data_IF_792390968633
#
_entry.id   IF_792390968633
#
_cell.length_a   1.000
_cell.length_b   1.000
_cell.length_c   1.000
_cell.angle_alpha   90.00
_cell.angle_beta   90.00
_cell.angle_gamma   90.00
#
_symmetry.space_group_name_H-M   'P 1'
#
loop_
_entity.id
_entity.type
_entity.pdbx_description
1 polymer ?
#
# COMPACT_ATOMS: atom_id res chain seq x y z
N UNK A 1 21.13 31.61 12.41
CA UNK A 1 19.41 31.03 12.68
C UNK A 1 19.34 29.72 13.75
N UNK A 2 18.71 29.56 14.69
CA UNK A 2 18.60 28.25 15.32
C UNK A 2 17.00 27.69 15.02
N UNK A 3 17.64 26.37 14.52
CA UNK A 3 16.06 25.65 14.10
C UNK A 3 15.61 24.75 15.15
N UNK A 4 14.34 24.97 15.61
CA UNK A 4 14.28 23.96 16.68
C UNK A 4 13.36 22.79 16.13
N UNK A 5 14.19 21.68 15.69
CA UNK A 5 14.07 20.47 14.81
C UNK A 5 13.24 19.46 16.09
N UNK A 6 12.47 18.16 15.30
CA UNK A 6 12.69 16.95 16.20
C UNK A 6 13.16 15.61 15.45
N UNK A 7 13.60 14.68 16.11
CA UNK A 7 14.18 13.96 15.28
C UNK A 7 12.67 12.79 15.27
N UNK A 8 12.01 12.61 14.44
CA UNK A 8 10.98 11.45 14.42
C UNK A 8 11.56 10.29 13.55
N UNK A 9 11.63 8.72 13.74
CA UNK A 9 11.77 7.75 12.66
C UNK A 9 10.24 7.21 13.07
N UNK A 10 10.28 6.84 11.16
CA UNK A 10 9.20 6.00 10.95
C UNK A 10 9.86 4.45 10.83
N UNK A 11 9.37 3.59 11.66
CA UNK A 11 10.11 2.31 11.70
C UNK A 11 9.56 1.20 10.52
N UNK A 12 9.98 0.30 10.39
CA UNK A 12 9.10 -0.64 9.21
C UNK A 12 8.40 -1.46 9.83
N UNK A 13 6.88 -1.65 9.77
CA UNK A 13 5.93 -2.33 10.84
C UNK A 13 6.03 -3.89 11.26
N UNK A 14 6.37 -4.40 9.71
CA UNK A 14 6.75 -5.66 9.31
C UNK A 14 8.18 -6.07 8.54
N UNK A 15 8.88 -6.90 9.76
CA UNK A 15 10.24 -6.92 9.75
C UNK A 15 10.92 -8.55 10.33
N UNK A 16 11.81 -8.75 10.52
CA UNK A 16 12.27 -9.82 10.83
C UNK A 16 12.04 -10.34 12.47
N UNK A 17 11.99 -9.22 13.75
CA UNK A 17 11.26 -10.09 14.09
C UNK A 17 9.46 -10.08 14.93
N UNK A 18 8.98 -9.05 13.73
CA UNK A 18 7.28 -9.56 13.64
C UNK A 18 7.36 -10.85 12.87
N UNK A 19 8.37 -11.08 12.07
CA UNK A 19 7.93 -12.99 11.23
C UNK A 19 8.05 -13.94 12.25
N UNK A 20 9.03 -13.38 12.87
CA UNK A 20 9.14 -14.40 14.27
C UNK A 20 8.32 -14.79 15.53
N UNK A 21 7.96 -13.47 16.15
CA UNK A 21 6.93 -13.57 17.19
C UNK A 21 5.24 -13.67 16.58
N UNK A 22 4.97 -13.80 15.18
CA UNK A 22 3.48 -13.72 14.92
C UNK A 22 3.17 -15.55 13.99
N UNK A 23 4.56 -15.77 13.45
CA UNK A 23 5.04 -16.86 12.24
C UNK A 23 5.69 -17.85 12.85
N UNK A 24 6.33 -17.33 14.01
CA UNK A 24 7.39 -18.79 14.75
C UNK A 24 8.39 -18.83 13.97
N UNK A 25 8.75 -18.80 12.46
CA UNK A 25 9.88 -18.47 11.72
C UNK A 25 10.48 -17.40 10.60
N UNK A 26 11.55 -17.35 10.42
CA UNK A 26 11.87 -16.16 9.36
C UNK A 26 11.92 -17.05 8.15
N UNK A 27 10.42 -16.99 6.91
CA UNK A 27 10.71 -17.01 5.78
C UNK A 27 10.98 -15.92 5.11
N UNK A 28 10.66 -16.27 3.48
CA UNK A 28 10.79 -14.95 2.53
C UNK A 28 9.69 -13.57 2.94
N UNK A 29 9.92 -12.82 3.20
CA UNK A 29 9.17 -11.40 3.20
C UNK A 29 9.88 -10.44 2.06
N UNK A 30 8.79 -10.01 1.29
CA UNK A 30 8.23 -9.18 0.15
C UNK A 30 8.05 -8.47 0.54
N UNK A 31 8.41 -6.89 0.35
CA UNK A 31 7.79 -6.01 0.26
C UNK A 31 7.02 -5.15 -0.82
N UNK A 32 6.18 -4.87 -1.44
CA UNK A 32 5.71 -4.64 -2.86
C UNK A 32 5.39 -3.84 -2.82
N UNK A 33 5.91 -2.79 -4.66
CA UNK A 33 5.73 -1.72 -4.62
C UNK A 33 4.68 -1.30 -5.70
N UNK A 34 4.13 -0.50 -6.39
CA UNK A 34 3.12 0.01 -6.81
C UNK A 34 3.26 -0.67 -8.59
N UNK A 35 1.85 -0.92 -8.89
CA UNK A 35 1.62 -1.89 -10.10
C UNK A 35 1.95 -3.18 -10.04
N UNK A 36 1.78 -4.09 -9.19
CA UNK A 36 2.33 -5.58 -8.73
C UNK A 36 1.29 -6.06 -8.02
N UNK A 37 0.43 -6.87 -8.89
CA UNK A 37 -0.81 -7.45 -8.32
C UNK A 37 -0.36 -9.03 -8.64
N UNK A 38 0.65 -9.22 -9.26
CA UNK A 38 0.98 -10.52 -9.61
C UNK A 38 0.23 -11.23 -10.93
N UNK A 39 -0.40 -10.48 -11.50
CA UNK A 39 -0.78 -10.46 -13.07
C UNK A 39 -0.17 -10.55 -14.01
N UNK A 40 0.81 -9.60 -13.68
CA UNK A 40 2.09 -9.26 -15.21
C UNK A 40 2.87 -10.81 -15.38
N UNK A 41 2.61 -10.63 -16.79
CA UNK A 41 4.02 -11.68 -16.93
C UNK A 41 5.21 -11.20 -17.16
N UNK A 42 5.71 -10.34 -17.25
CA UNK A 42 7.24 -9.26 -16.75
C UNK A 42 7.33 -9.97 -15.23
N UNK A 43 6.52 -10.62 -14.74
CA UNK A 43 6.47 -10.39 -12.91
C UNK A 43 7.59 -12.06 -12.23
N UNK A 44 6.63 -12.82 -13.37
CA UNK A 44 6.75 -14.38 -13.70
C UNK A 44 8.05 -14.50 -14.50
N UNK A 45 8.64 -14.18 -15.16
CA UNK A 45 9.56 -14.39 -16.44
C UNK A 45 11.11 -14.64 -15.46
N UNK A 46 11.14 -16.60 -15.63
CA UNK A 46 12.88 -16.86 -15.27
C UNK A 46 14.02 -16.46 -15.99
N UNK A 47 13.86 -15.54 -17.03
CA UNK A 47 14.43 -15.25 -18.04
C UNK A 47 15.27 -13.70 -17.53
N UNK A 48 14.65 -12.92 -16.50
CA UNK A 48 15.36 -11.93 -16.27
C UNK A 48 16.80 -11.66 -15.72
N UNK A 49 17.36 -10.68 -15.45
CA UNK A 49 18.78 -10.62 -15.16
C UNK A 49 18.80 -10.06 -13.92
N UNK A 50 19.74 -11.24 -13.29
CA UNK A 50 19.57 -11.10 -11.36
C UNK A 50 20.43 -9.38 -11.21
N UNK A 51 19.82 -8.63 -10.33
CA UNK A 51 20.51 -7.72 -9.98
C UNK A 51 22.26 -7.41 -9.37
N UNK A 52 21.76 -8.54 -8.37
CA UNK A 52 22.81 -9.06 -7.47
C UNK A 52 24.37 -8.94 -8.06
N UNK A 53 24.19 -9.45 -9.15
CA UNK A 53 25.42 -9.87 -10.16
C UNK A 53 25.90 -9.13 -10.89
N UNK A 54 25.17 -7.67 -11.40
CA UNK A 54 25.29 -6.85 -12.12
C UNK A 54 26.42 -5.16 -11.81
N UNK A 55 27.13 -5.17 -12.63
CA UNK A 55 28.30 -4.07 -12.55
C UNK A 55 27.06 -2.33 -13.42
N UNK A 56 26.03 -2.99 -14.05
CA UNK A 56 25.23 -1.58 -14.63
C UNK A 56 24.71 -1.10 -13.82
N UNK A 57 24.05 0.13 -13.34
CA UNK A 57 22.96 0.62 -12.44
C UNK A 57 21.41 0.54 -13.39
N UNK A 58 21.46 0.25 -14.72
CA UNK A 58 20.38 0.37 -15.30
C UNK A 58 20.18 -0.63 -16.37
N UNK A 59 18.86 -1.49 -16.30
CA UNK A 59 19.14 -3.04 -17.33
C UNK A 59 17.75 -2.40 -17.07
N UNK A 60 16.73 -2.82 -18.76
CA UNK A 60 15.51 -2.96 -18.82
C UNK A 60 14.92 -4.60 -18.53
N UNK A 61 15.95 -5.37 -18.24
CA UNK A 61 15.94 -6.73 -18.51
C UNK A 61 15.87 -7.09 -16.76
N UNK A 62 16.19 -6.38 -16.02
CA UNK A 62 16.40 -6.53 -14.42
C UNK A 62 15.00 -7.14 -13.68
N UNK A 63 15.19 -8.64 -13.07
CA UNK A 63 14.44 -9.35 -12.71
C UNK A 63 13.55 -8.31 -11.55
N UNK A 64 12.50 -7.92 -11.90
CA UNK A 64 10.95 -7.38 -10.75
C UNK A 64 10.87 -8.22 -9.28
N UNK A 65 11.99 -9.27 -9.31
CA UNK A 65 11.90 -9.18 -7.86
C UNK A 65 13.28 -9.68 -7.56
N UNK A 66 13.59 -8.90 -6.53
CA UNK A 66 15.10 -8.90 -6.00
C UNK A 66 15.51 -8.29 -4.85
N UNK A 67 16.49 -7.60 -4.56
CA UNK A 67 16.84 -6.65 -3.35
C UNK A 67 17.28 -5.27 -3.47
N UNK A 68 16.35 -4.51 -2.73
CA UNK A 68 16.70 -2.96 -3.02
C UNK A 68 18.29 -2.52 -2.79
N UNK A 69 18.68 -2.07 -3.57
CA UNK A 69 19.72 -1.07 -3.96
C UNK A 69 19.74 0.04 -2.79
N UNK A 70 20.58 0.41 -1.67
CA UNK A 70 20.71 1.82 -1.12
C UNK A 70 21.33 2.77 -1.78
N UNK A 71 21.07 3.68 -1.43
CA UNK A 71 21.11 5.23 -2.51
C UNK A 71 23.36 5.15 -2.62
N UNK A 72 23.45 5.41 -3.40
CA UNK A 72 25.24 5.49 -3.81
C UNK A 72 25.51 6.39 -2.41
N UNK A 73 26.88 5.43 -2.16
CA UNK A 73 27.95 5.63 -1.37
C UNK A 73 28.46 6.81 -1.59
N UNK A 74 28.47 7.45 -3.08
CA UNK A 74 29.34 8.99 -2.87
C UNK A 74 28.17 9.85 -3.53
N UNK A 75 29.05 11.10 -3.66
CA UNK A 75 28.41 11.87 -5.22
C UNK A 75 28.88 11.11 -6.19
N UNK A 76 30.22 10.83 -6.22
CA UNK A 76 30.46 10.35 -7.91
C UNK A 76 29.92 9.19 -7.75
N UNK A 77 29.81 8.12 -7.62
CA UNK A 77 29.16 7.10 -7.84
C UNK A 77 27.75 7.37 -8.17
N UNK A 78 26.99 8.32 -7.42
CA UNK A 78 26.15 8.98 -8.09
C UNK A 78 25.94 9.42 -9.62
N UNK A 79 26.80 10.87 -9.64
CA UNK A 79 26.75 11.34 -10.91
C UNK A 79 27.80 10.90 -11.81
N UNK A 80 28.70 10.28 -11.65
CA UNK A 80 30.06 10.20 -12.32
C UNK A 80 31.07 11.16 -12.49
N UNK A 81 32.42 10.49 -12.25
CA UNK A 81 33.07 11.49 -12.78
C UNK A 81 33.58 12.68 -13.13
N UNK A 82 32.26 12.79 -14.23
CA UNK A 82 32.09 13.91 -15.25
C UNK A 82 31.74 15.15 -14.73
N UNK A 83 30.30 14.26 -13.95
CA UNK A 83 29.20 15.67 -13.59
C UNK A 83 29.10 15.78 -11.46
N UNK A 84 29.99 14.95 -11.06
CA UNK A 84 30.01 14.85 -9.51
C UNK A 84 29.73 15.85 -9.17
N UNK A 85 31.11 16.64 -9.53
CA UNK A 85 30.90 18.58 -9.14
C UNK A 85 30.80 19.56 -10.29
N UNK A 86 29.71 18.86 -11.28
CA UNK A 86 28.91 19.90 -11.95
C UNK A 86 27.79 20.82 -11.26
N UNK A 87 27.52 21.71 -10.79
CA UNK A 87 27.13 22.42 -9.64
C UNK A 87 25.30 22.74 -10.66
N UNK A 88 25.65 22.81 -11.89
CA UNK A 88 24.02 22.76 -12.87
C UNK A 88 23.80 21.69 -12.87
N UNK A 89 24.21 20.24 -12.89
CA UNK A 89 24.16 18.97 -13.04
C UNK A 89 23.72 18.56 -11.45
N UNK A 90 24.61 18.98 -10.58
CA UNK A 90 24.03 18.49 -9.28
C UNK A 90 22.57 18.79 -8.69
N UNK A 91 22.09 20.24 -9.02
CA UNK A 91 21.34 20.87 -8.81
C UNK A 91 20.23 20.76 -9.44
N UNK A 92 20.03 20.15 -10.84
CA UNK A 92 18.88 19.62 -11.31
C UNK A 92 17.77 18.18 -11.31
N UNK A 93 17.13 18.77 -12.00
CA UNK A 93 16.13 17.52 -11.09
C UNK A 93 16.14 15.74 -11.61
N UNK A 94 17.67 15.23 -11.47
CA UNK A 94 18.30 14.44 -11.44
C UNK A 94 16.95 13.27 -11.46
N UNK A 95 17.20 11.90 -12.86
CA UNK A 95 16.40 11.14 -12.60
C UNK A 95 14.79 11.40 -12.70
N UNK A 96 14.39 12.42 -12.59
CA UNK A 96 13.22 12.99 -12.81
C UNK A 96 12.55 13.52 -13.99
N UNK A 97 11.10 13.74 -14.65
CA UNK A 97 10.37 13.86 -15.80
C UNK A 97 11.16 14.81 -16.14
N UNK A 98 11.95 15.07 -17.06
CA UNK A 98 12.64 15.92 -17.81
C UNK A 98 13.77 16.77 -17.74
N UNK A 99 14.42 15.51 -16.55
CA UNK A 99 15.67 16.56 -15.44
C UNK A 99 16.81 15.29 -16.30
N UNK A 100 18.07 15.56 -16.04
CA UNK A 100 19.29 15.08 -16.26
C UNK A 100 19.31 13.28 -15.54
N UNK A 101 20.05 13.02 -16.63
CA UNK A 101 19.85 11.12 -16.19
C UNK A 101 21.36 11.22 -15.91
N UNK A 102 21.36 10.71 -14.34
CA UNK A 102 22.70 10.44 -14.27
C UNK A 102 23.05 8.63 -14.32
N UNK A 103 24.35 8.45 -14.07
CA UNK A 103 24.59 7.31 -14.29
C UNK A 103 24.47 5.82 -13.30
N UNK A 104 23.95 6.31 -12.07
CA UNK A 104 22.91 5.62 -11.08
C UNK A 104 21.76 5.62 -10.81
N UNK A 105 21.31 4.81 -11.35
CA UNK A 105 19.45 4.26 -10.62
C UNK A 105 19.27 3.81 -9.81
N UNK A 106 19.09 3.87 -8.43
CA UNK A 106 18.75 2.94 -7.37
C UNK A 106 18.09 1.58 -8.09
N UNK A 107 18.43 0.14 -8.04
CA UNK A 107 17.40 -0.67 -8.06
C UNK A 107 16.32 -1.32 -7.41
N UNK A 108 15.42 -0.84 -7.71
CA UNK A 108 14.07 -0.53 -6.43
C UNK A 108 12.96 -1.82 -7.63
N UNK A 109 13.06 -3.00 -6.94
CA UNK A 109 12.85 -4.11 -7.53
C UNK A 109 10.51 -4.25 -6.81
N UNK A 110 9.97 -4.29 -8.08
CA UNK A 110 8.76 -4.10 -7.70
C UNK A 110 8.56 -5.36 -5.89
N UNK A 111 9.03 -6.11 -6.16
CA UNK A 111 8.81 -7.59 -5.18
C UNK A 111 9.91 -7.42 -4.45
N UNK A 112 10.21 -6.42 -3.17
CA UNK A 112 11.82 -6.26 -2.63
C UNK A 112 11.83 -7.19 -1.13
N UNK A 113 12.83 -8.21 -1.60
CA UNK A 113 13.34 -9.06 -0.24
C UNK A 113 13.34 -8.26 0.73
N UNK A 114 12.91 -8.37 2.09
CA UNK A 114 13.13 -8.07 3.02
C UNK A 114 14.06 -8.85 3.83
N UNK A 115 13.70 -9.87 3.86
CA UNK A 115 14.41 -11.13 5.21
C UNK A 115 15.20 -11.79 4.13
N UNK A 116 16.12 -12.37 4.39
CA UNK A 116 16.68 -13.42 3.66
C UNK A 116 17.91 -13.05 2.76
N UNK A 117 17.69 -11.44 2.66
CA UNK A 117 18.66 -11.06 1.43
C UNK A 117 19.64 -11.76 0.69
N UNK A 118 20.45 -12.54 1.40
CA UNK A 118 21.86 -13.41 0.52
C UNK A 118 21.15 -14.82 0.03
N UNK A 119 20.01 -14.76 0.31
CA UNK A 119 19.10 -16.08 -0.35
C UNK A 119 18.36 -16.01 -1.85
N UNK A 120 18.50 -14.55 -1.92
CA UNK A 120 17.54 -13.90 -3.40
C UNK A 120 17.42 -14.68 -4.35
N UNK A 121 18.24 -15.49 -4.47
CA UNK A 121 18.01 -16.16 -5.90
C UNK A 121 17.18 -17.24 -5.72
N UNK A 122 16.90 -18.32 -4.39
CA UNK A 122 15.91 -18.83 -4.13
C UNK A 122 14.62 -18.37 -3.90
N UNK A 123 14.64 -17.01 -2.85
CA UNK A 123 13.46 -16.50 -2.74
C UNK A 123 12.86 -16.27 -4.37
N UNK A 124 13.41 -15.43 -5.34
CA UNK A 124 13.54 -14.79 -6.30
C UNK A 124 12.37 -16.34 -7.33
N UNK A 125 13.39 -17.70 -7.44
CA UNK A 125 12.60 -18.65 -7.43
C UNK A 125 11.14 -18.91 -6.81
N UNK A 126 10.84 -18.67 -5.40
CA UNK A 126 9.98 -19.77 -5.42
C UNK A 126 8.64 -18.56 -5.52
N UNK A 127 8.83 -17.14 -5.23
CA UNK A 127 8.03 -15.83 -5.49
C UNK A 127 7.48 -16.56 -7.17
N UNK A 128 8.50 -16.72 -7.66
CA UNK A 128 8.45 -16.64 -9.47
C UNK A 128 7.49 -18.03 -10.26
N UNK A 129 7.82 -19.06 -8.90
CA UNK A 129 6.87 -20.03 -8.82
C UNK A 129 5.16 -19.45 -8.62
N UNK A 130 5.32 -19.16 -7.68
CA UNK A 130 3.65 -18.84 -7.15
C UNK A 130 3.41 -17.92 -8.08
N UNK A 131 3.58 -16.95 -8.78
CA UNK A 131 3.23 -15.90 -9.78
C UNK A 131 2.59 -16.69 -11.01
N UNK A 132 3.57 -17.91 -11.53
CA UNK A 132 2.98 -18.56 -12.65
C UNK A 132 1.75 -18.97 -12.14
N UNK A 133 1.84 -20.13 -10.81
CA UNK A 133 0.89 -20.65 -10.43
C UNK A 133 -0.61 -19.84 -9.92
N UNK A 134 -0.29 -18.59 -9.21
CA UNK A 134 -1.46 -17.70 -9.60
C UNK A 134 -2.19 -17.62 -11.03
N UNK A 135 -1.10 -17.18 -12.25
CA UNK A 135 -1.11 -16.93 -13.76
C UNK A 135 -2.14 -17.96 -14.20
N UNK A 136 -1.62 -19.27 -13.88
CA UNK A 136 -2.11 -20.17 -14.22
C UNK A 136 -4.04 -20.55 -13.96
N UNK A 137 -4.03 -19.85 -13.47
CA UNK A 137 -5.89 -19.42 -12.79
C UNK A 137 -6.22 -20.37 -12.19
N UNK A 138 -5.82 -21.02 -10.89
CA UNK A 138 -6.38 -21.87 -10.20
C UNK A 138 -7.98 -22.18 -9.64
N UNK A 139 -8.56 -22.41 -9.20
CA UNK A 139 -9.67 -22.80 -8.34
C UNK A 139 -9.16 -22.46 -6.99
N UNK A 140 -9.87 -21.49 -6.48
CA UNK A 140 -9.89 -20.80 -5.10
C UNK A 140 -9.51 -21.64 -3.69
N UNK A 141 -9.94 -23.29 -4.06
CA UNK A 141 -9.31 -24.03 -3.23
C UNK A 141 -7.99 -24.77 -3.66
N UNK A 142 -7.65 -24.99 -4.74
CA UNK A 142 -6.24 -24.85 -4.77
C UNK A 142 -5.11 -23.93 -4.67
N UNK A 143 -5.95 -23.04 -4.75
CA UNK A 143 -4.72 -21.52 -4.39
C UNK A 143 -4.72 -21.71 -2.82
N UNK A 144 -6.18 -22.13 -2.28
CA UNK A 144 -6.04 -22.41 -0.37
C UNK A 144 -4.75 -23.50 -0.33
N UNK A 145 -4.13 -23.87 -0.74
CA UNK A 145 -3.05 -25.15 -0.66
C UNK A 145 -2.03 -24.53 -0.28
N UNK A 146 -1.94 -23.35 -1.26
CA UNK A 146 -0.46 -22.77 -1.60
C UNK A 146 -0.32 -20.74 -0.37
N UNK A 147 -2.29 -20.94 -0.51
CA UNK A 147 -2.12 -18.92 0.21
C UNK A 147 -3.09 -19.08 1.09
N UNK A 148 -2.80 -18.48 2.13
CA UNK A 148 -3.46 -18.15 3.67
C UNK A 148 -5.13 -17.24 2.64
N UNK A 149 -5.37 -17.93 2.39
CA UNK A 149 -7.13 -17.32 1.58
C UNK A 149 -7.82 -16.51 2.56
N UNK A 150 -7.93 -17.15 4.12
CA UNK A 150 -8.59 -16.14 4.90
C UNK A 150 -7.87 -15.20 5.52
N UNK A 151 -6.82 -14.97 5.85
CA UNK A 151 -6.06 -14.72 6.37
C UNK A 151 -6.56 -13.08 5.23
N UNK A 152 -6.19 -13.41 3.70
CA UNK A 152 -6.51 -12.86 3.02
C UNK A 152 -8.10 -11.68 2.96
N UNK A 153 -8.97 -12.72 2.87
CA UNK A 153 -10.40 -12.13 3.64
C UNK A 153 -10.48 -11.12 4.41
N UNK A 154 -9.83 -11.69 5.28
CA UNK A 154 -9.30 -10.91 6.68
C UNK A 154 -8.72 -9.85 6.77
N UNK A 155 -7.76 -9.63 6.07
CA UNK A 155 -7.41 -8.55 5.45
C UNK A 155 -7.93 -7.75 4.63
N UNK A 156 -9.01 -7.99 3.85
CA UNK A 156 -9.69 -6.82 2.45
C UNK A 156 -10.51 -6.41 3.03
N UNK A 157 -11.17 -7.48 3.76
CA UNK A 157 -12.52 -6.64 4.88
C UNK A 157 -12.20 -5.79 5.77
N UNK A 158 -11.08 -5.52 6.53
CA UNK A 158 -10.23 -4.66 7.16
C UNK A 158 -10.19 -3.30 5.64
N UNK A 159 -9.53 -3.76 4.53
CA UNK A 159 -9.01 -2.30 3.96
C UNK A 159 -10.55 -1.72 3.28
N UNK A 160 -11.47 -2.97 3.02
CA UNK A 160 -12.75 -2.24 2.72
C UNK A 160 -13.49 -1.45 3.62
N UNK A 161 -13.41 -1.67 4.89
CA UNK A 161 -13.92 -0.61 6.24
C UNK A 161 -13.09 0.60 6.03
N UNK A 162 -11.63 0.18 6.41
CA UNK A 162 -10.73 1.22 6.18
C UNK A 162 -10.46 2.55 5.12
N UNK A 163 -11.13 1.89 3.66
CA UNK A 163 -10.80 2.53 2.36
C UNK A 163 -9.54 3.30 1.71
N UNK A 164 -8.54 1.93 2.53
CA UNK A 164 -7.09 1.35 1.29
C UNK A 164 -7.06 1.65 0.16
N UNK A 165 -7.74 2.38 -0.56
CA UNK A 165 -7.52 2.50 -1.79
C UNK A 165 -6.27 2.29 -2.68
N UNK A 166 -5.33 2.75 -1.59
CA UNK A 166 -3.95 2.56 -2.47
C UNK A 166 -3.38 1.38 -2.53
N UNK A 167 -4.33 0.04 -1.67
CA UNK A 167 -3.45 -0.77 -1.85
C UNK A 167 -3.86 -1.76 -3.20
N UNK A 168 -3.76 -3.06 -2.76
CA UNK A 168 -3.44 -4.22 -3.99
C UNK A 168 -4.70 -4.13 -5.03
N UNK A 169 -5.86 -4.43 -4.55
CA UNK A 169 -7.04 -3.92 -5.01
C UNK A 169 -7.20 -3.07 -6.82
N UNK A 170 -6.93 -1.83 -6.23
CA UNK A 170 -6.74 -0.65 -7.03
C UNK A 170 -5.36 0.02 -7.57
N UNK A 171 -4.02 -0.46 -7.00
CA UNK A 171 -2.96 -0.02 -6.93
C UNK A 171 -1.81 -1.11 -7.50
N UNK A 172 -2.50 -2.47 -6.90
CA UNK A 172 -1.25 -3.41 -6.43
C UNK A 172 -0.06 -3.02 -6.06
N UNK A 173 0.02 -2.11 -4.52
CA UNK A 173 0.47 -1.87 -4.24
C UNK A 173 0.68 -2.17 -2.52
N UNK A 174 1.45 -1.20 -1.21
CA UNK A 174 1.01 -1.48 0.03
C UNK A 174 0.29 -2.68 0.74
N UNK A 175 1.31 -3.61 0.65
CA UNK A 175 1.58 -5.10 1.26
C UNK A 175 2.57 -5.52 1.09
N UNK A 176 2.70 -6.54 1.97
CA UNK A 176 4.31 -8.05 2.28
C UNK A 176 3.41 -9.37 1.23
N UNK A 177 4.26 -9.87 0.61
CA UNK A 177 3.76 -11.69 0.65
C UNK A 177 5.04 -12.16 1.48
N UNK A 178 4.41 -12.68 2.47
CA UNK A 178 5.48 -13.57 3.08
C UNK A 178 5.09 -14.58 2.68
N UNK A 179 6.33 -15.91 2.21
CA UNK A 179 6.12 -17.56 2.06
C UNK A 179 6.66 -17.60 4.03
N UNK A 180 5.39 -18.30 4.54
CA UNK A 180 5.37 -18.94 5.67
C UNK A 180 5.82 -20.70 5.41
N UNK A 181 7.37 -20.54 5.52
CA UNK A 181 8.10 -22.34 5.75
C UNK A 181 7.75 -23.10 7.05
N UNK A 182 6.82 -22.80 7.91
CA UNK A 182 6.40 -24.14 8.62
C UNK A 182 4.77 -24.37 8.02
N UNK A 183 3.95 -23.59 7.38
CA UNK A 183 3.10 -23.82 7.01
C UNK A 183 2.56 -24.50 5.10
N UNK A 184 3.81 -24.02 4.54
CA UNK A 184 4.10 -23.93 3.21
C UNK A 184 3.05 -23.13 2.23
N UNK A 185 2.66 -21.91 3.24
CA UNK A 185 1.82 -21.41 2.42
C UNK A 185 2.40 -19.80 2.43
N UNK A 186 2.26 -19.27 1.21
CA UNK A 186 2.21 -17.66 1.40
C UNK A 186 0.62 -16.73 1.75
N UNK A 187 1.38 -15.45 2.30
CA UNK A 187 0.50 -14.91 3.55
C UNK A 187 0.79 -13.21 3.37
N UNK A 188 -0.61 -12.67 2.60
CA UNK A 188 -0.63 -11.74 2.61
C UNK A 188 -0.74 -10.66 3.97
N UNK A 189 -0.02 -9.78 3.79
CA UNK A 189 0.48 -8.71 5.16
C UNK A 189 -0.25 -7.09 4.31
N UNK A 190 -1.43 -6.33 5.19
CA UNK A 190 -0.99 -5.00 4.89
C UNK A 190 -0.11 -4.17 5.32
N UNK A 191 0.20 -3.11 4.92
CA UNK A 191 0.98 -1.88 5.02
C UNK A 191 0.34 -0.63 4.82
N UNK A 192 1.59 0.47 5.25
CA UNK A 192 1.10 2.01 5.01
C UNK A 192 -0.41 2.32 4.36
N UNK A 193 -1.29 2.12 5.89
CA UNK A 193 -2.58 2.69 5.84
C UNK A 193 -2.72 4.34 6.16
N UNK A 194 -1.65 5.02 5.47
CA UNK A 194 -1.59 6.40 6.29
C UNK A 194 -2.33 7.30 4.94
N UNK A 195 -3.20 6.78 4.03
CA UNK A 195 -4.36 6.54 3.08
C UNK A 195 -5.59 5.73 3.31
N UNK A 196 -5.63 6.71 4.63
CA UNK A 196 -7.59 5.42 4.88
C UNK A 196 -8.03 6.48 5.82
N UNK A 197 -9.23 6.31 6.12
CA UNK A 197 -10.69 6.81 6.71
C UNK A 197 -10.45 8.15 5.75
N UNK A 198 -10.62 8.42 4.85
CA UNK A 198 -10.55 9.65 3.79
C UNK A 198 -11.51 9.11 2.64
N UNK A 199 -12.09 10.33 2.37
CA UNK A 199 -13.21 9.70 1.03
C UNK A 199 -12.64 10.36 -0.32
N UNK A 200 -11.44 11.34 -0.42
CA UNK A 200 -11.07 11.86 -1.22
C UNK A 200 -9.79 12.22 -1.45
N UNK A 201 -9.01 12.49 -2.47
CA UNK A 201 -7.06 12.62 -2.70
C UNK A 201 -7.50 13.89 -2.55
N UNK A 202 -6.43 14.63 -2.67
CA UNK A 202 -5.96 16.15 -2.42
C UNK A 202 -6.17 16.89 -3.52
N UNK A 203 -6.67 18.11 -3.38
CA UNK A 203 -7.20 18.93 -4.31
C UNK A 203 -6.36 19.34 -5.27
N UNK A 204 -4.62 19.07 -4.85
CA UNK A 204 -3.84 19.90 -5.42
C UNK A 204 -3.29 18.96 -7.05
N UNK A 205 -3.76 17.48 -6.46
CA UNK A 205 -3.90 16.60 -7.95
C UNK A 205 -5.19 16.63 -8.96
N UNK A 206 -6.16 18.14 -8.60
CA UNK A 206 -7.10 17.82 -9.14
C UNK A 206 -7.89 16.75 -9.37
N UNK A 207 -8.61 16.83 -10.94
CA UNK A 207 -9.47 15.67 -10.80
C UNK A 207 -8.81 14.64 -12.05
N UNK A 208 -7.81 14.35 -12.43
CA UNK A 208 -7.48 13.61 -13.89
C UNK A 208 -8.21 11.96 -13.61
N UNK A 209 -7.73 11.66 -14.76
CA UNK A 209 -8.86 10.19 -14.68
C UNK A 209 -7.80 8.91 -13.79
N UNK A 210 -6.43 9.25 -14.12
CA UNK A 210 -5.43 8.11 -13.11
C UNK A 210 -5.86 8.70 -11.21
N UNK A 211 -6.44 9.52 -11.06
CA UNK A 211 -6.82 9.68 -9.62
C UNK A 211 -8.15 9.32 -8.88
N UNK A 212 -9.29 8.86 -10.17
CA UNK A 212 -10.32 7.92 -9.82
C UNK A 212 -10.28 6.81 -9.00
N UNK A 213 -9.26 6.21 -8.40
CA UNK A 213 -9.55 5.35 -7.71
C UNK A 213 -9.96 5.78 -5.83
N UNK A 214 -9.44 7.44 -5.78
CA UNK A 214 -9.23 8.05 -4.37
C UNK A 214 -10.43 8.86 -4.26
N UNK A 215 -11.85 8.31 -5.11
CA UNK A 215 -12.70 9.49 -4.93
C UNK A 215 -13.91 8.75 -4.58
N UNK A 216 -14.94 9.36 -3.41
CA UNK A 216 -15.81 8.95 -3.13
C UNK A 216 -16.10 7.44 -2.17
N UNK A 217 -15.23 7.28 -1.79
CA UNK A 217 -14.28 6.36 -1.32
C UNK A 217 -15.50 5.54 0.06
N UNK A 218 -16.12 6.38 0.53
CA UNK A 218 -16.66 6.59 1.93
C UNK A 218 -17.93 5.66 1.58
N UNK A 219 -18.70 5.77 0.00
CA UNK A 219 -19.86 4.93 -0.59
C UNK A 219 -19.40 4.31 -1.28
N UNK A 220 -17.81 3.61 -1.82
CA UNK A 220 -17.82 2.00 -2.39
C UNK A 220 -18.55 0.88 -1.71
N UNK A 221 -18.57 -0.23 -2.46
CA UNK A 221 -19.54 -1.09 -1.92
C UNK A 221 -18.37 -1.97 -2.08
N UNK A 222 -18.43 -3.35 -1.41
CA UNK A 222 -17.49 -4.14 -1.06
C UNK A 222 -17.38 -4.71 -2.53
N UNK A 223 -18.74 -5.58 -3.17
CA UNK A 223 -18.79 -6.20 -4.46
C UNK A 223 -19.84 -5.25 -5.69
N UNK A 224 -19.95 -6.05 -6.78
CA UNK A 224 -20.66 -4.80 -7.71
C UNK A 224 -22.43 -4.81 -7.30
N UNK A 225 -23.08 -3.81 -7.22
CA UNK A 225 -24.19 -3.38 -7.20
C UNK A 225 -25.34 -2.56 -8.04
N UNK A 226 -25.87 -2.52 -8.53
CA UNK A 226 -26.60 -1.39 -9.87
C UNK A 226 -26.43 0.14 -9.30
N UNK A 227 -25.89 0.56 -10.12
CA UNK A 227 -25.69 2.08 -9.41
C UNK A 227 -24.47 2.47 -8.44
N UNK A 228 -23.77 1.39 -7.89
CA UNK A 228 -22.71 1.22 -6.87
C UNK A 228 -21.52 1.28 -7.34
N UNK A 229 -20.45 1.87 -7.28
CA UNK A 229 -19.21 1.77 -7.19
C UNK A 229 -18.65 0.74 -6.76
N UNK A 230 -18.15 -0.05 -6.54
CA UNK A 230 -17.28 -1.31 -6.11
C UNK A 230 -16.19 -1.17 -5.69
N UNK A 231 -15.02 -2.23 -4.80
CA UNK A 231 -14.18 -1.98 -4.50
C UNK A 231 -12.82 -2.66 -5.32
N UNK A 232 -13.04 -3.48 -6.46
CA UNK A 232 -12.29 -3.45 -7.66
C UNK A 232 -12.73 -2.79 -8.61
N UNK A 233 -13.73 -1.67 -8.84
CA UNK A 233 -13.55 -0.65 -9.54
C UNK A 233 -12.67 0.40 -9.64
N UNK A 234 -12.22 1.26 -10.73
CA UNK A 234 -11.74 2.46 -10.59
C UNK A 234 -10.00 1.89 -10.39
N UNK A 235 -9.21 1.51 -11.03
CA UNK A 235 -7.87 1.00 -10.76
C UNK A 235 -6.86 2.06 -11.44
N UNK A 236 -5.70 2.35 -10.83
CA UNK A 236 -5.00 3.46 -11.21
C UNK A 236 -4.81 3.48 -12.53
N UNK A 237 -4.74 2.44 -13.01
CA UNK A 237 -4.55 1.94 -14.35
C UNK A 237 -5.01 0.38 -14.73
N UNK A 238 -6.31 0.84 -15.45
CA UNK A 238 -7.25 -0.59 -15.72
C UNK A 238 -6.52 -1.48 -16.77
N UNK A 239 -5.94 -0.56 -17.44
CA UNK A 239 -5.03 -2.10 -18.25
C UNK A 239 -4.21 -2.61 -17.70
N UNK A 240 -3.23 -2.11 -16.79
CA UNK A 240 -2.29 -2.88 -16.14
C UNK A 240 -2.83 -4.13 -14.78
N UNK A 241 -3.88 -3.01 -13.64
CA UNK A 241 -4.26 -3.49 -12.51
C UNK A 241 -5.09 -4.80 -12.88
N UNK A 242 -4.76 -5.93 -12.59
CA UNK A 242 -5.95 -7.37 -12.10
C UNK A 242 -6.10 -8.25 -11.76
N UNK A 243 -6.65 -7.73 -10.16
CA UNK A 243 -6.12 -8.19 -8.74
C UNK A 243 -6.82 -9.89 -9.12
N UNK A 244 -6.32 -10.45 -9.84
CA UNK A 244 -6.11 -11.88 -9.70
C UNK A 244 -6.28 -13.02 -8.42
N UNK A 245 -5.85 -12.39 -7.34
CA UNK A 245 -5.95 -13.08 -6.21
C UNK A 245 -7.12 -12.83 -5.50
N UNK A 246 -8.30 -11.31 -6.03
CA UNK A 246 -9.60 -11.13 -5.29
C UNK A 246 -9.99 -11.87 -6.38
N UNK A 247 -9.64 -12.17 -7.16
CA UNK A 247 -10.84 -12.75 -8.59
C UNK A 247 -10.92 -14.36 -8.12
N UNK A 248 -9.67 -14.79 -8.18
CA UNK A 248 -9.79 -16.30 -7.70
C UNK A 248 -10.61 -16.36 -6.43
N UNK A 249 -10.32 -16.03 -5.27
CA UNK A 249 -10.87 -15.97 -3.91
C UNK A 249 -12.22 -16.01 -4.39
N UNK A 250 -12.65 -14.99 -4.58
CA UNK A 250 -14.26 -14.48 -4.26
C UNK A 250 -14.99 -15.10 -5.74
N UNK A 251 -14.50 -15.93 -6.28
CA UNK A 251 -15.16 -16.53 -7.58
C UNK A 251 -16.11 -17.68 -6.68
N UNK A 252 -15.58 -17.89 -5.55
CA UNK A 252 -16.45 -19.01 -4.45
C UNK A 252 -17.63 -17.80 -3.37
N UNK A 253 -19.10 -18.29 -4.07
CA UNK A 253 -20.02 -17.47 -3.34
C UNK A 253 -19.76 -17.59 -1.45
N UNK A 254 -19.27 -18.78 -1.33
CA UNK A 254 -18.95 -18.82 0.49
C UNK A 254 -17.79 -17.88 0.82
N UNK A 255 -16.79 -17.55 0.02
CA UNK A 255 -15.55 -16.58 0.35
C UNK A 255 -16.19 -15.12 0.27
N UNK A 256 -17.51 -14.53 -0.26
CA UNK A 256 -17.86 -13.72 -0.11
C UNK A 256 -18.30 -13.51 1.14
N UNK A 257 -19.39 -14.51 1.70
CA UNK A 257 -20.37 -14.61 2.99
C UNK A 257 -19.46 -14.41 3.88
N UNK A 258 -17.99 -15.26 4.15
CA UNK A 258 -17.12 -14.77 5.17
C UNK A 258 -16.61 -13.44 5.02
N UNK A 259 -16.40 -12.66 3.55
CA UNK A 259 -16.03 -11.22 3.83
C UNK A 259 -16.96 -10.42 4.45
N UNK A 260 -17.99 -10.72 4.12
CA UNK A 260 -19.38 -9.96 4.76
C UNK A 260 -19.65 -9.71 6.42
N UNK A 261 -19.61 -11.22 6.71
CA UNK A 261 -19.29 -11.67 8.19
C UNK A 261 -18.32 -10.75 8.75
N UNK A 262 -16.96 -10.70 8.44
CA UNK A 262 -16.07 -9.96 9.12
C UNK A 262 -15.79 -8.07 8.74
N UNK A 263 -16.55 -8.12 7.51
CA UNK A 263 -17.11 -6.33 7.20
C UNK A 263 -17.68 -6.29 8.93
N UNK A 264 -19.11 -7.26 8.43
CA UNK A 264 -19.97 -6.54 9.91
C UNK A 264 -19.85 -6.71 10.90
N UNK A 265 -18.68 -7.38 11.68
CA UNK A 265 -17.67 -7.58 12.98
C UNK A 265 -16.84 -6.74 13.13
N UNK A 266 -16.06 -5.60 11.90
CA UNK A 266 -15.70 -4.79 11.98
C UNK A 266 -16.45 -3.22 12.13
N UNK A 267 -17.67 -3.25 11.56
CA UNK A 267 -18.87 -2.57 11.79
C UNK A 267 -19.22 -2.33 13.06
N UNK A 268 -19.82 -3.50 13.64
CA UNK A 268 -20.65 -3.91 15.13
C UNK A 268 -19.40 -3.36 16.14
N UNK A 269 -18.00 -3.95 16.04
CA UNK A 269 -17.08 -3.86 17.05
C UNK A 269 -15.74 -2.88 16.96
N UNK A 270 -15.82 -2.13 15.97
CA UNK A 270 -14.22 -1.46 15.57
C UNK A 270 -14.61 -0.55 15.18
N UNK A 271 -15.18 -0.11 14.27
CA UNK A 271 -15.21 0.93 12.92
C UNK A 271 -16.59 1.95 13.60
N UNK A 272 -16.50 2.22 15.00
CA UNK A 272 -17.41 3.05 15.35
C UNK A 272 -16.92 4.31 16.07
N UNK A 273 -17.82 5.59 16.26
CA UNK A 273 -17.00 6.71 16.60
C UNK A 273 -16.91 6.60 18.03
N UNK A 274 -18.00 6.11 18.99
CA UNK A 274 -17.99 6.11 20.59
C UNK A 274 -16.55 5.38 20.87
N UNK A 275 -16.25 4.12 20.23
CA UNK A 275 -15.18 3.48 20.18
C UNK A 275 -13.62 4.24 19.79
N UNK A 276 -13.49 4.89 18.66
CA UNK A 276 -12.60 5.47 17.92
C UNK A 276 -11.92 6.92 18.56
N UNK A 277 -12.78 7.91 18.79
CA UNK A 277 -12.73 9.01 19.02
C UNK A 277 -11.99 9.23 20.40
N UNK A 278 -11.92 8.31 21.66
CA UNK A 278 -11.10 8.20 22.52
C UNK A 278 -9.49 7.98 22.32
N UNK A 279 -9.48 7.18 21.19
CA UNK A 279 -8.08 6.54 20.75
C UNK A 279 -7.91 8.08 19.77
N UNK A 280 -8.46 8.17 19.10
CA UNK A 280 -7.69 9.70 18.46
C UNK A 280 -7.58 10.63 19.08
N UNK A 281 -8.25 11.34 19.96
CA UNK A 281 -7.48 12.33 21.04
C UNK A 281 -6.73 12.19 21.52
N UNK A 282 -6.73 10.93 22.67
CA UNK A 282 -5.50 10.87 22.95
C UNK A 282 -3.97 10.63 21.85
N UNK A 283 -4.12 10.41 21.17
CA UNK A 283 -3.65 10.42 19.68
C UNK A 283 -3.03 11.76 19.24
N UNK A 284 -3.64 12.49 19.19
CA UNK A 284 -4.14 14.09 18.89
C UNK A 284 -3.00 14.86 19.92
N UNK A 285 -3.61 14.38 21.15
CA UNK A 285 -3.19 15.34 22.57
C UNK A 285 -1.45 14.56 22.62
N UNK A 286 -0.88 13.77 21.87
CA UNK A 286 0.28 13.49 22.14
C UNK A 286 1.07 14.33 21.06
N UNK A 287 0.85 14.53 19.98
CA UNK A 287 1.31 14.90 18.51
C UNK A 287 1.01 16.13 18.35
N UNK A 288 0.11 16.82 18.83
CA UNK A 288 0.02 18.51 18.75
C UNK A 288 0.72 19.36 19.56
N UNK A 289 1.33 19.05 20.79
CA UNK A 289 2.01 19.49 21.23
C UNK A 289 3.53 19.29 20.52
N UNK A 290 3.63 18.23 20.26
CA UNK A 290 5.49 17.46 19.39
C UNK A 290 5.18 18.66 18.34
N UNK A 291 4.38 18.91 17.42
CA UNK A 291 4.10 19.79 16.43
C UNK A 291 4.28 21.15 16.58
N UNK A 292 3.44 22.03 17.29
CA UNK A 292 3.40 22.87 17.57
C UNK A 292 4.74 23.72 18.58
N UNK A 293 5.16 23.10 19.35
CA UNK A 293 6.41 23.11 19.86
C UNK A 293 7.93 23.10 18.90
N UNK A 294 7.66 22.79 17.60
CA UNK A 294 8.33 23.23 16.75
C UNK A 294 8.49 23.66 15.11
N UNK A 295 9.29 23.55 14.81
CA UNK A 295 9.48 24.40 13.37
C UNK A 295 8.55 23.82 12.71
N UNK A 296 8.19 22.64 12.40
CA UNK A 296 6.98 21.56 11.95
C UNK A 296 5.92 22.41 11.92
N UNK A 297 5.62 23.26 12.87
CA UNK A 297 3.81 23.99 13.04
C UNK A 297 3.33 24.66 11.86
N UNK A 298 4.36 25.49 10.93
CA UNK A 298 4.02 26.25 9.67
C UNK A 298 4.92 25.59 8.21
N UNK A 299 4.67 24.65 8.08
CA UNK A 299 5.39 23.90 6.51
C UNK A 299 4.84 24.64 5.60
N UNK A 300 5.18 24.75 4.35
CA UNK A 300 4.42 24.87 3.41
C UNK A 300 3.75 24.12 3.02
N UNK A 301 2.10 24.79 2.79
CA UNK A 301 1.37 24.20 1.72
C UNK A 301 -0.30 23.32 2.94
N UNK A 302 -1.11 23.13 2.55
CA UNK A 302 -2.24 23.03 4.10
C UNK A 302 -2.43 21.39 3.80
N UNK A 303 -1.80 20.71 3.18
CA UNK A 303 -1.99 19.35 3.12
C UNK A 303 -0.70 19.27 3.86
N UNK A 304 0.43 19.67 4.69
CA UNK A 304 1.18 19.68 5.00
C UNK A 304 0.91 19.91 6.77
N UNK A 305 -0.05 20.85 6.54
CA UNK A 305 -0.29 21.34 7.70
C UNK A 305 -1.20 20.80 9.04
N UNK A 306 -0.72 20.87 9.93
CA UNK A 306 -1.44 19.76 10.85
C UNK A 306 -3.16 20.21 11.14
N UNK A 307 -3.69 19.80 11.09
CA UNK A 307 -5.24 20.07 11.28
C UNK A 307 -5.87 19.06 11.82
N UNK A 308 -6.18 19.56 12.98
CA UNK A 308 -7.11 18.59 14.34
C UNK A 308 -8.78 18.80 13.82
N UNK A 309 -8.83 19.41 13.23
CA UNK A 309 -10.30 19.28 12.25
C UNK A 309 -10.62 18.46 11.06
N UNK A 310 -9.94 17.37 10.67
CA UNK A 310 -9.27 16.61 9.97
C UNK A 310 -9.76 15.12 10.81
N UNK A 311 -9.94 14.94 12.17
CA UNK A 311 -10.63 13.87 13.43
C UNK A 311 -12.25 14.53 13.33
N UNK A 312 -12.36 15.50 13.67
CA UNK A 312 -14.14 15.47 14.12
C UNK A 312 -14.98 16.31 13.36
N UNK A 313 -14.56 17.38 12.90
CA UNK A 313 -14.90 18.14 12.16
C UNK A 313 -16.55 18.13 11.37
N UNK A 314 -17.47 18.74 11.87
CA UNK A 314 -18.84 18.09 11.26
C UNK A 314 -18.78 18.40 10.24
N UNK A 315 -18.60 19.89 9.20
CA UNK A 315 -18.24 20.07 7.57
C UNK A 315 -16.81 20.30 7.21
N UNK A 316 -16.71 20.69 5.67
CA UNK A 316 -15.49 19.95 5.23
C UNK A 316 -14.68 21.55 5.13
N UNK A 317 -15.55 22.64 5.78
CA UNK A 317 -14.87 23.88 5.96
C UNK A 317 -13.85 24.78 7.02
N UNK A 318 -13.28 23.52 7.09
CA UNK A 318 -11.79 23.67 8.20
C UNK A 318 -10.91 22.68 7.46
N UNK A 319 -11.34 21.62 6.17
CA UNK A 319 -10.29 20.94 5.75
C UNK A 319 -9.72 21.88 4.49
N UNK A 320 -8.17 21.23 4.88
CA UNK A 320 -7.55 21.36 3.34
C UNK A 320 -8.03 21.06 2.40
N UNK A 321 -8.70 20.33 2.09
CA UNK A 321 -9.81 19.68 1.31
C UNK A 321 -10.88 19.58 1.13
N UNK A 322 -11.78 20.70 0.40
CA UNK A 322 -13.15 21.14 0.77
C UNK A 322 -14.43 19.81 -0.12
N UNK A 323 -13.45 19.00 -0.51
CA UNK A 323 -14.28 17.53 -0.82
C UNK A 323 -14.28 16.30 -0.02
N UNK A 324 -12.57 16.41 0.38
CA UNK A 324 -12.73 15.29 1.68
C UNK A 324 -13.37 15.97 2.61
N UNK A 325 -13.77 14.79 4.30
CA UNK A 325 -14.20 14.85 5.09
C UNK A 325 -13.39 14.52 6.34
N UNK A 326 -14.15 14.57 7.34
CA UNK A 326 -12.83 14.29 9.06
C UNK A 326 -13.21 12.77 9.13
N UNK A 327 -12.97 12.43 9.91
CA UNK A 327 -12.26 10.39 9.94
C UNK A 327 -13.58 10.60 10.89
N UNK A 328 -14.49 11.26 11.37
CA UNK A 328 -16.08 11.20 12.03
C UNK A 328 -16.68 10.44 10.96
N UNK A 329 -17.03 11.88 10.12
CA UNK A 329 -17.96 11.86 9.12
C UNK A 329 -17.56 10.58 7.76
N UNK A 330 -16.32 10.09 8.12
CA UNK A 330 -16.29 8.99 7.15
C UNK A 330 -16.44 7.81 7.18
N UNK A 331 -16.54 7.96 9.22
CA UNK A 331 -16.96 6.58 10.12
C UNK A 331 -18.43 6.15 9.50
N UNK A 332 -19.17 7.58 9.88
CA UNK A 332 -20.45 7.96 9.54
C UNK A 332 -21.32 7.05 8.19
N UNK A 333 -20.34 7.76 7.08
CA UNK A 333 -20.70 7.11 5.88
C UNK A 333 -20.95 5.93 5.47
N UNK A 334 -19.54 5.38 6.07
CA UNK A 334 -19.16 4.37 5.52
C UNK A 334 -19.90 3.38 6.21
N UNK A 335 -20.09 3.65 7.74
CA UNK A 335 -21.03 2.44 8.43
C UNK A 335 -22.42 2.13 7.75
N UNK A 336 -22.72 4.15 7.51
CA UNK A 336 -24.10 3.44 6.35
C UNK A 336 -24.45 2.69 5.27
N UNK A 337 -23.13 2.84 4.35
CA UNK A 337 -23.12 2.52 3.23
C UNK A 337 -22.59 0.93 3.16
N UNK A 338 -22.22 0.67 4.26
CA UNK A 338 -21.90 -0.92 4.11
C UNK A 338 -22.70 -2.29 4.58
N UNK A 339 -23.42 -1.05 6.09
CA UNK A 339 -24.58 -1.54 6.29
C UNK A 339 -26.08 -1.76 5.40
N UNK A 340 -26.11 -0.84 4.47
CA UNK A 340 -26.65 -0.85 3.82
C UNK A 340 -26.50 -2.71 2.83
N UNK A 341 -25.61 -2.07 2.23
CA UNK A 341 -24.94 -3.58 1.00
C UNK A 341 -25.04 -5.12 2.12
N UNK A 342 -24.55 -4.65 3.24
CA UNK A 342 -24.61 -6.21 4.25
C UNK A 342 -26.61 -6.40 4.22
N UNK A 343 -27.51 -5.73 4.45
CA UNK A 343 -28.87 -5.93 4.19
C UNK A 343 -29.17 -6.06 2.93
N UNK A 344 -29.23 -5.19 2.02
CA UNK A 344 -28.77 -6.04 0.71
C UNK A 344 -28.47 -7.36 0.26
N UNK A 345 -27.66 -8.17 0.72
CA UNK A 345 -27.18 -9.03 0.94
C UNK A 345 -27.61 -10.40 2.35
N UNK A 346 -28.25 -9.73 3.17
CA UNK A 346 -28.94 -10.42 3.94
C UNK A 346 -28.37 -11.04 5.15
N UNK A 347 -27.16 -10.14 6.11
CA UNK A 347 -26.29 -9.86 6.76
C UNK A 347 -26.66 -8.62 7.66
#
# INVERSE_FOLDING_TARGET
MTFNMGVFQMVEQVDKPFMKRYFGKNGFLFKIGAEADLSGTEEAKLNCVPYEGSTIFFDPNYCLVGVEKSDPDSREEWLGSNNYMNPTFVNSDINDQGGEISQFKPYKPKYDLKTKKKSIAEGRGILQDFMRFVQSNPSAAELAEQFDVRGFIKAHAAEIVLGAVDHYVKVGNNYYLYYNPLKDKWVYLVHDNDFVLRDHHPTTWGSPDWARPWRDIATTYAFPSPGKIHWTERTINDSVINPILWDIIFSEPTNKQILYGDIKFILDNKLDWDILSPILETRNQLLEDAINNTDAENPDGCELIYNASAIDAENSTGLCDEKDISIKKYIELRRETLYQELAENGY
#
